data_IF_914521794930
#
_entry.id   IF_914521794930
#
_cell.length_a   1.000
_cell.length_b   1.000
_cell.length_c   1.000
_cell.angle_alpha   90.00
_cell.angle_beta   90.00
_cell.angle_gamma   90.00
#
_symmetry.space_group_name_H-M   'P 1'
#
loop_
_entity.id
_entity.type
_entity.pdbx_description
1 polymer ?
#
# COMPACT_ATOMS: atom_id res chain seq x y z
N UNK A 1 14.85 -17.36 2.14
CA UNK A 1 14.90 -17.77 0.52
C UNK A 1 15.98 -16.56 -0.04
N UNK A 2 15.87 -16.80 -1.04
CA UNK A 2 16.50 -15.72 -1.84
C UNK A 2 15.81 -14.90 -2.49
N UNK A 3 16.06 -13.50 -2.94
CA UNK A 3 15.33 -12.01 -3.20
C UNK A 3 14.66 -12.75 -4.25
N UNK A 4 15.08 -13.03 -5.48
CA UNK A 4 14.65 -13.30 -7.04
C UNK A 4 13.24 -14.15 -6.58
N UNK A 5 13.47 -15.30 -5.42
CA UNK A 5 12.74 -16.17 -5.65
C UNK A 5 11.09 -15.64 -4.56
N UNK A 6 12.04 -14.53 -4.05
CA UNK A 6 10.48 -13.86 -3.29
C UNK A 6 9.87 -12.85 -3.75
N UNK A 7 10.61 -12.02 -4.77
CA UNK A 7 10.05 -11.29 -5.80
C UNK A 7 9.00 -11.89 -6.68
N UNK A 8 9.47 -12.98 -7.07
CA UNK A 8 8.94 -13.80 -8.28
C UNK A 8 7.39 -14.43 -7.16
N UNK A 9 7.55 -14.74 -6.37
CA UNK A 9 6.89 -15.28 -5.71
C UNK A 9 5.31 -14.22 -5.38
N UNK A 10 5.75 -13.24 -4.88
CA UNK A 10 4.73 -11.81 -4.51
C UNK A 10 4.34 -11.57 -6.03
N UNK A 11 5.00 -11.42 -7.13
CA UNK A 11 4.27 -10.94 -8.07
C UNK A 11 3.42 -11.80 -8.79
N UNK A 12 3.74 -13.38 -8.85
CA UNK A 12 2.35 -14.05 -9.48
C UNK A 12 1.51 -14.03 -8.60
N UNK A 13 1.54 -13.95 -7.06
CA UNK A 13 -0.05 -13.86 -6.20
C UNK A 13 -0.52 -12.65 -6.19
N UNK A 14 -0.17 -11.33 -6.29
CA UNK A 14 -0.78 -10.08 -6.67
C UNK A 14 -1.47 -9.89 -7.97
N UNK A 15 -0.48 -10.59 -9.14
CA UNK A 15 -1.26 -10.57 -10.41
C UNK A 15 -2.82 -11.43 -10.46
N UNK A 16 -3.00 -12.51 -9.61
CA UNK A 16 -4.20 -13.47 -9.39
C UNK A 16 -5.11 -12.49 -8.40
N UNK A 17 -4.54 -12.08 -7.77
CA UNK A 17 -5.84 -10.36 -7.06
C UNK A 17 -6.23 -9.35 -7.77
N UNK A 18 -5.13 -8.66 -8.21
CA UNK A 18 -4.89 -7.44 -8.98
C UNK A 18 -4.52 -7.63 -10.52
N UNK A 19 -5.27 -7.82 -11.36
CA UNK A 19 -4.64 -8.02 -12.26
C UNK A 19 -3.89 -6.41 -13.36
N UNK A 20 -4.24 -5.72 -12.14
CA UNK A 20 -4.30 -3.86 -13.20
C UNK A 20 -2.50 -3.70 -12.72
N UNK A 21 -1.87 -4.36 -11.28
CA UNK A 21 -0.88 -4.38 -10.74
C UNK A 21 0.32 -4.52 -11.92
N UNK A 22 0.09 -4.87 -13.23
CA UNK A 22 1.33 -5.82 -14.10
C UNK A 22 1.65 -4.55 -14.98
N UNK A 23 0.76 -3.58 -15.36
CA UNK A 23 0.70 -2.05 -16.37
C UNK A 23 2.11 -1.19 -15.57
N UNK A 24 2.44 -1.52 -14.57
CA UNK A 24 3.56 -0.55 -13.59
C UNK A 24 4.37 -1.46 -12.73
N UNK A 25 4.55 -3.13 -13.06
CA UNK A 25 5.64 -3.35 -12.81
C UNK A 25 7.51 -3.20 -13.03
N UNK A 26 8.16 -3.17 -12.19
CA UNK A 26 9.58 -2.22 -12.14
C UNK A 26 9.95 -3.34 -11.49
N UNK A 27 11.45 -4.05 -12.43
CA UNK A 27 12.37 -5.18 -11.46
C UNK A 27 13.52 -4.28 -11.54
N UNK A 28 14.45 -4.27 -9.92
CA UNK A 28 15.29 -3.51 -9.92
C UNK A 28 16.73 -4.36 -10.00
N UNK A 29 17.61 -4.09 -9.72
CA UNK A 29 19.30 -4.52 -10.31
C UNK A 29 19.52 -5.69 -9.19
N UNK A 30 19.07 -5.47 -8.32
CA UNK A 30 18.94 -6.09 -6.30
C UNK A 30 17.95 -7.18 -6.91
N UNK A 31 17.20 -7.59 -7.55
CA UNK A 31 15.94 -8.82 -7.98
C UNK A 31 14.97 -8.39 -6.64
N UNK A 32 15.03 -7.19 -6.05
CA UNK A 32 13.53 -6.57 -5.51
C UNK A 32 12.72 -6.18 -6.84
N UNK A 33 11.41 -5.61 -6.62
CA UNK A 33 10.17 -5.13 -7.77
C UNK A 33 9.39 -4.20 -6.56
N UNK A 34 9.18 -3.23 -7.43
CA UNK A 34 8.47 -2.07 -7.52
C UNK A 34 6.93 -2.37 -8.32
N UNK A 35 5.82 -2.50 -7.72
CA UNK A 35 4.69 -3.02 -8.14
C UNK A 35 3.88 -1.60 -8.05
N UNK A 36 3.58 -1.47 -8.99
CA UNK A 36 2.33 -0.21 -8.60
C UNK A 36 0.64 -0.03 -9.28
N UNK A 37 -0.02 0.24 -8.35
CA UNK A 37 -1.64 0.17 -8.74
C UNK A 37 -2.22 1.70 -8.64
N UNK A 38 -2.79 2.08 -9.80
CA UNK A 38 -3.45 3.91 -9.91
C UNK A 38 -5.03 3.76 -9.50
N UNK A 39 -5.29 4.57 -8.72
CA UNK A 39 -6.97 4.55 -8.31
C UNK A 39 -7.48 4.98 -9.71
N UNK A 40 -8.98 4.88 -9.77
CA UNK A 40 -9.50 4.86 -11.18
C UNK A 40 -9.79 6.52 -11.78
N UNK A 41 -9.70 7.48 -10.82
CA UNK A 41 -9.15 8.99 -10.80
C UNK A 41 -8.27 9.46 -10.81
N UNK A 42 -7.18 8.89 -10.34
CA UNK A 42 -5.73 8.66 -10.75
C UNK A 42 -5.34 10.28 -9.65
N UNK A 43 -6.01 9.89 -8.40
CA UNK A 43 -5.46 10.45 -7.44
C UNK A 43 -4.37 10.33 -6.54
N UNK A 44 -4.61 8.78 -6.34
CA UNK A 44 -3.67 8.13 -5.37
C UNK A 44 -2.91 6.39 -6.17
N UNK A 45 -2.00 6.45 -5.75
CA UNK A 45 -1.32 5.31 -6.02
C UNK A 45 -0.96 4.17 -4.96
N UNK A 46 -1.27 3.11 -5.25
CA UNK A 46 -1.04 2.09 -4.22
C UNK A 46 0.52 1.54 -4.64
N UNK A 47 1.89 1.20 -3.74
CA UNK A 47 2.82 0.84 -4.15
C UNK A 47 3.38 -0.24 -3.09
N UNK A 48 3.82 -1.26 -3.88
CA UNK A 48 4.38 -2.22 -3.24
C UNK A 48 6.13 -2.46 -3.55
N UNK A 49 6.51 -3.02 -2.46
CA UNK A 49 8.10 -2.94 -2.80
C UNK A 49 8.54 -4.42 -2.37
N UNK A 50 9.70 -5.19 -2.40
CA UNK A 50 9.88 -6.44 -2.39
C UNK A 50 11.15 -6.15 -1.71
N UNK A 51 12.04 -5.18 -1.23
CA UNK A 51 13.60 -5.52 -0.85
C UNK A 51 13.57 -6.24 -0.04
N UNK A 52 15.00 -7.02 0.29
CA UNK A 52 15.23 -7.34 1.64
C UNK A 52 14.40 -9.03 2.02
N UNK A 53 13.83 -9.41 1.49
CA UNK A 53 12.58 -10.17 1.69
C UNK A 53 11.65 -10.02 2.23
N UNK A 54 11.10 -8.78 2.43
CA UNK A 54 9.89 -8.00 2.88
C UNK A 54 9.51 -7.09 1.99
N UNK A 55 8.27 -6.82 2.57
CA UNK A 55 6.98 -6.20 2.08
C UNK A 55 6.52 -4.92 2.49
N UNK A 56 7.19 -3.72 1.38
CA UNK A 56 6.46 -2.75 2.09
C UNK A 56 4.94 -2.02 1.50
N UNK A 57 4.34 -1.69 2.32
CA UNK A 57 3.25 -0.91 1.07
C UNK A 57 2.82 0.61 1.35
N UNK A 58 2.53 1.33 0.42
CA UNK A 58 2.67 2.72 0.34
C UNK A 58 1.53 3.43 -0.23
N UNK A 59 1.17 4.41 0.32
CA UNK A 59 0.45 5.11 -0.84
C UNK A 59 1.29 6.31 -1.22
N UNK A 60 1.23 6.81 -2.56
CA UNK A 60 1.86 7.63 -3.15
C UNK A 60 0.63 9.05 -4.35
N UNK A 61 0.65 10.10 -3.54
CA UNK A 61 -0.61 10.97 -4.63
C UNK A 61 0.75 11.50 -5.86
N UNK A 62 0.06 12.62 -6.40
CA UNK A 62 0.72 12.70 -8.29
C UNK A 62 1.48 13.55 -7.48
N UNK A 63 2.24 13.89 -6.79
CA UNK A 63 3.24 15.17 -6.26
C UNK A 63 4.73 13.71 -6.21
N UNK A 64 4.54 12.30 -6.29
CA UNK A 64 5.41 11.04 -6.70
C UNK A 64 6.51 11.30 -5.31
N UNK A 65 5.89 11.98 -3.89
CA UNK A 65 6.35 11.43 -2.46
C UNK A 65 5.67 10.21 -1.89
N UNK A 66 6.02 9.10 -1.58
CA UNK A 66 5.57 8.12 -0.31
C UNK A 66 4.57 9.18 0.60
N UNK A 67 3.21 9.28 0.54
CA UNK A 67 3.03 10.20 1.71
C UNK A 67 2.43 9.32 2.76
N UNK A 68 2.36 8.03 2.69
CA UNK A 68 2.24 6.58 4.01
C UNK A 68 3.08 5.36 3.23
N UNK A 69 3.76 4.64 4.15
CA UNK A 69 4.06 3.60 4.15
C UNK A 69 4.33 2.45 5.09
N UNK A 70 4.42 1.58 5.01
CA UNK A 70 4.16 0.30 6.35
C UNK A 70 4.82 -0.81 5.85
N UNK A 71 5.39 -1.58 6.77
CA UNK A 71 6.40 -2.82 6.67
C UNK A 71 5.46 -4.02 7.15
N UNK A 72 5.33 -5.11 6.47
CA UNK A 72 4.07 -5.93 7.15
C UNK A 72 4.51 -6.52 8.58
N UNK A 73 6.01 -6.84 8.66
CA UNK A 73 6.87 -6.79 10.18
C UNK A 73 5.93 -6.33 11.35
N UNK A 74 5.50 -4.52 10.72
CA UNK A 74 4.61 -3.66 11.68
C UNK A 74 3.22 -4.24 11.92
N UNK A 75 2.51 -5.13 10.96
CA UNK A 75 1.63 -6.11 10.99
C UNK A 75 2.15 -7.47 11.75
N UNK A 76 3.05 -7.91 12.30
CA UNK A 76 3.24 -8.73 13.21
C UNK A 76 3.64 -9.88 12.08
N UNK A 77 4.31 -10.04 10.89
CA UNK A 77 4.51 -10.82 10.05
C UNK A 77 6.52 -11.54 10.28
N UNK A 78 6.91 -12.41 10.95
CA UNK A 78 8.07 -12.82 11.02
C UNK A 78 8.16 -13.58 9.64
N UNK A 79 8.09 -13.69 8.92
CA UNK A 79 8.63 -14.85 7.85
C UNK A 79 8.20 -14.38 6.61
N UNK A 80 8.37 -14.97 5.29
CA UNK A 80 8.48 -14.20 4.00
C UNK A 80 7.00 -14.38 3.71
N UNK A 81 6.67 -15.92 4.42
CA UNK A 81 5.24 -16.10 3.45
C UNK A 81 4.53 -15.18 4.64
N UNK A 82 4.51 -15.06 5.85
CA UNK A 82 3.71 -13.93 6.67
C UNK A 82 3.36 -12.74 5.64
N UNK A 83 4.67 -12.00 5.64
CA UNK A 83 4.82 -10.55 4.65
C UNK A 83 3.88 -10.61 3.58
N UNK A 84 3.62 -12.04 2.83
CA UNK A 84 3.14 -12.19 1.51
C UNK A 84 1.32 -12.12 2.01
N UNK A 85 1.02 -12.68 2.93
CA UNK A 85 -0.13 -13.36 3.19
C UNK A 85 -0.69 -11.75 4.01
N UNK A 86 -0.17 -11.01 4.87
CA UNK A 86 -0.42 -9.87 5.35
C UNK A 86 -0.60 -8.93 4.24
N UNK A 87 0.65 -8.81 3.32
CA UNK A 87 0.48 -7.74 2.26
C UNK A 87 -0.95 -8.55 1.07
N UNK A 88 -1.35 -9.45 0.81
CA UNK A 88 -2.21 -9.52 0.46
C UNK A 88 -4.02 -9.31 0.86
N UNK A 89 -3.77 -9.61 2.14
CA UNK A 89 -5.12 -8.99 2.86
C UNK A 89 -5.33 -7.32 3.15
N UNK A 90 -4.13 -7.14 3.35
CA UNK A 90 -4.19 -5.51 3.83
C UNK A 90 -4.45 -4.90 2.26
N UNK A 91 -4.05 -5.22 1.07
CA UNK A 91 -4.17 -4.53 -0.07
C UNK A 91 -5.61 -5.31 -0.67
N UNK A 92 -6.37 -6.28 -0.43
CA UNK A 92 -7.49 -6.73 -0.57
C UNK A 92 -8.87 -6.00 0.24
N UNK A 93 -8.19 -5.95 1.75
CA UNK A 93 -9.17 -4.81 2.36
C UNK A 93 -9.14 -3.33 1.34
N UNK A 94 -8.35 -2.91 1.02
CA UNK A 94 -8.25 -1.51 0.56
C UNK A 94 -8.94 -1.31 -0.25
N UNK A 95 -8.70 -2.13 -1.65
CA UNK A 95 -9.25 -2.45 -3.01
C UNK A 95 -10.66 -2.34 -3.06
N UNK A 96 -11.24 -3.22 -1.97
CA UNK A 96 -12.46 -3.93 -1.69
C UNK A 96 -13.52 -3.20 -1.03
N UNK A 97 -12.69 -1.71 -0.24
CA UNK A 97 -13.94 -0.79 0.46
C UNK A 97 -13.91 -1.03 1.76
N UNK A 98 -13.04 -2.25 2.32
CA UNK A 98 -13.30 -2.36 3.77
C UNK A 98 -12.45 -1.75 4.69
N UNK A 99 -11.27 -1.20 4.06
CA UNK A 99 -10.54 0.32 4.90
C UNK A 99 -11.11 1.01 4.08
N UNK A 100 -11.10 2.48 5.26
CA UNK A 100 -11.10 3.83 4.58
C UNK A 100 -9.35 4.51 4.77
N UNK A 101 -9.49 5.15 3.80
CA UNK A 101 -8.08 5.83 3.34
C UNK A 101 -8.59 7.45 3.53
N UNK A 102 -7.30 7.83 4.85
CA UNK A 102 -7.44 8.96 5.83
C UNK A 102 -6.68 9.96 4.37
N UNK A 103 -7.37 11.13 3.92
CA UNK A 103 -6.65 12.60 3.34
C UNK A 103 -6.44 13.40 4.27
N UNK A 104 -5.35 13.71 4.68
CA UNK A 104 -5.15 14.85 5.36
C UNK A 104 -4.80 16.04 4.19
N UNK A 105 -5.22 17.35 4.53
CA UNK A 105 -4.36 18.14 3.71
C UNK A 105 -2.58 18.65 4.04
N UNK A 106 -2.17 18.16 5.40
CA UNK A 106 -1.33 18.23 6.14
C UNK A 106 -0.09 16.84 6.03
N UNK A 107 -0.67 15.85 6.10
CA UNK A 107 0.11 14.57 6.18
C UNK A 107 -0.27 13.90 4.53
N UNK A 108 -1.07 14.12 4.04
CA UNK A 108 -1.39 13.59 2.80
C UNK A 108 -2.42 12.03 3.10
N UNK A 109 -2.27 11.13 2.23
CA UNK A 109 -3.25 9.93 2.05
C UNK A 109 -2.34 8.83 3.27
N UNK A 110 -3.03 8.27 3.79
CA UNK A 110 -3.09 7.36 5.04
C UNK A 110 -3.50 6.18 5.36
N UNK A 111 -3.58 5.44 5.86
CA UNK A 111 -4.33 4.07 6.95
C UNK A 111 -4.29 4.53 8.24
N UNK A 112 -5.94 4.74 8.87
CA UNK A 112 -5.80 4.15 10.25
C UNK A 112 -6.43 3.01 10.69
N UNK A 113 -5.90 1.78 11.17
CA UNK A 113 -7.01 1.18 12.30
C UNK A 113 -8.12 1.60 13.01
N UNK A 114 -8.13 3.05 13.92
CA UNK A 114 -8.98 3.41 14.56
C UNK A 114 -9.70 4.46 13.73
N UNK A 115 -10.68 5.11 13.16
CA UNK A 115 -10.94 6.41 12.73
C UNK A 115 -11.17 7.21 13.85
N UNK A 116 -11.45 6.88 15.13
CA UNK A 116 -11.84 7.68 16.56
C UNK A 116 -10.63 7.98 16.81
N UNK A 117 -9.18 7.82 16.73
CA UNK A 117 -8.31 8.43 16.52
C UNK A 117 -7.86 9.67 16.29
N UNK A 118 -8.81 9.82 15.25
CA UNK A 118 -8.44 10.80 14.22
C UNK A 118 -9.03 12.32 14.90
N UNK A 119 -9.89 12.49 15.86
CA UNK A 119 -10.14 14.11 16.31
C UNK A 119 -8.43 14.51 16.93
N UNK A 120 -7.69 13.82 17.33
CA UNK A 120 -6.38 14.29 17.80
C UNK A 120 -5.55 14.90 16.27
N UNK A 121 -5.92 14.47 14.99
CA UNK A 121 -5.26 15.24 14.20
C UNK A 121 -6.58 16.79 13.43
N UNK A 122 -8.05 16.76 14.18
CA UNK A 122 -8.34 17.92 13.55
C UNK A 122 -8.40 19.33 14.50
N UNK A 123 -7.21 19.80 13.93
CA UNK A 123 -7.06 21.36 14.28
C UNK A 123 -7.93 22.16 13.75
N UNK A 124 -8.19 23.27 13.75
CA UNK A 124 -8.65 23.96 13.73
C UNK A 124 -8.39 24.87 12.12
N UNK A 125 -8.93 24.40 10.71
CA UNK A 125 -8.57 24.49 9.30
C UNK A 125 -7.96 23.45 9.06
N UNK A 126 -7.81 22.14 9.51
CA UNK A 126 -7.58 21.16 8.85
C UNK A 126 -8.72 20.29 7.97
N UNK A 127 -8.21 20.07 6.77
CA UNK A 127 -9.35 19.17 6.01
C UNK A 127 -9.12 18.47 6.39
N UNK A 128 -9.80 16.90 6.82
CA UNK A 128 -10.25 15.42 6.90
C UNK A 128 -10.65 15.15 6.13
N UNK A 129 -10.17 14.05 5.04
CA UNK A 129 -11.15 13.28 4.48
C UNK A 129 -11.21 11.83 4.39
N UNK A 130 -12.45 11.08 4.78
CA UNK A 130 -12.42 9.49 4.62
C UNK A 130 -12.92 9.45 3.47
N UNK A 131 -12.20 8.39 2.36
CA UNK A 131 -12.46 8.08 1.46
C UNK A 131 -12.11 6.24 0.99
N UNK A 132 -13.12 5.87 0.69
CA UNK A 132 -12.84 4.41 -0.07
C UNK A 132 -11.87 4.07 -1.25
N UNK A 133 -11.32 3.49 -1.45
CA UNK A 133 -10.57 3.08 -2.97
C UNK A 133 -10.93 3.50 -3.95
N UNK A 134 -12.47 2.85 -4.48
CA UNK A 134 -13.72 3.37 -5.37
C UNK A 134 -13.61 4.46 -5.20
N UNK A 135 -13.97 5.42 -4.95
CA UNK A 135 -14.16 6.84 -4.74
C UNK A 135 -13.04 7.49 -5.42
N UNK A 136 -11.45 7.14 -5.13
CA UNK A 136 -10.22 7.64 -5.83
C UNK A 136 -10.26 7.36 -6.93
#
# INVERSE_FOLDING_TARGET
>A
MEQEKFTELVISKFQTILPGFIDALRLNDDKSADLECQSKSGKLKLILTTFGNEITLGFAAQTGKLEWHIHMNMYGAETPGQELEIALELVTEIIKDKRRIVYSSELGYFLTEDVDDLDDFIYDGEKLELVYWSEL
#
